data_IF_699336023413
#
_entry.id   IF_699336023413
#
_cell.length_a   1.000
_cell.length_b   1.000
_cell.length_c   1.000
_cell.angle_alpha   90.00
_cell.angle_beta   90.00
_cell.angle_gamma   90.00
#
_symmetry.space_group_name_H-M   'P 1'
#
loop_
_entity.id
_entity.type
_entity.pdbx_description
1 polymer ?
#
# COMPACT_ATOMS: atom_id res chain seq x y z
N UNK A 1 -12.75 -8.28 19.05
CA UNK A 1 -12.28 -8.49 18.37
C UNK A 1 -13.02 -8.61 16.96
N UNK A 2 -13.81 -9.72 17.22
CA UNK A 2 -15.00 -9.77 16.10
C UNK A 2 -15.64 -9.04 15.50
N UNK A 3 -16.45 -7.98 16.95
CA UNK A 3 -16.92 -6.34 16.02
C UNK A 3 -16.66 -5.73 15.49
N UNK A 4 -15.11 -5.19 15.52
CA UNK A 4 -14.25 -4.19 14.82
C UNK A 4 -13.95 -4.72 13.61
N UNK A 5 -13.86 -6.11 12.91
CA UNK A 5 -13.96 -6.73 12.05
C UNK A 5 -15.64 -6.45 11.01
N UNK A 6 -16.66 -7.04 11.60
CA UNK A 6 -17.69 -6.68 11.47
C UNK A 6 -18.43 -5.48 11.28
N UNK A 7 -17.68 -4.21 11.83
CA UNK A 7 -18.19 -2.90 11.79
C UNK A 7 -16.81 -2.21 10.63
N UNK A 8 -15.85 -2.80 10.26
CA UNK A 8 -15.15 -2.96 9.41
C UNK A 8 -15.79 -3.20 7.83
N UNK A 9 -16.33 -4.13 7.87
CA UNK A 9 -17.03 -4.79 6.53
C UNK A 9 -18.63 -4.27 6.19
N UNK A 10 -19.18 -3.82 6.97
CA UNK A 10 -20.32 -3.17 7.39
C UNK A 10 -19.98 -1.58 6.64
N UNK A 11 -18.78 -0.96 7.15
CA UNK A 11 -18.22 0.36 6.46
C UNK A 11 -18.24 -0.13 5.24
N UNK A 12 -17.61 -1.05 4.64
CA UNK A 12 -16.98 -0.96 3.69
C UNK A 12 -18.26 -1.67 2.50
N UNK A 13 -19.43 -2.27 3.21
CA UNK A 13 -20.51 -2.51 2.17
C UNK A 13 -20.95 -1.24 2.11
N UNK A 14 -21.61 -0.34 2.90
CA UNK A 14 -22.24 1.03 2.78
C UNK A 14 -21.36 1.31 1.80
N UNK A 15 -20.19 1.49 1.87
CA UNK A 15 -19.40 2.26 0.31
C UNK A 15 -19.65 1.78 -0.32
N UNK A 16 -19.53 0.30 -1.30
CA UNK A 16 -20.52 -0.34 -1.86
C UNK A 16 -21.65 -0.02 -2.97
N UNK A 17 -22.66 0.05 -1.89
CA UNK A 17 -23.82 0.89 -1.86
C UNK A 17 -23.78 1.87 -2.48
N UNK A 18 -23.42 2.88 -1.67
CA UNK A 18 -23.15 4.20 -2.36
C UNK A 18 -22.36 4.42 -3.82
N UNK A 19 -22.01 3.68 -4.03
CA UNK A 19 -21.16 3.54 -5.58
C UNK A 19 -22.30 3.38 -6.87
N UNK A 20 -23.47 2.84 -6.24
CA UNK A 20 -24.29 2.71 -7.47
C UNK A 20 -24.02 1.41 -8.13
N UNK A 21 -22.81 0.70 -7.82
CA UNK A 21 -22.19 -0.68 -8.19
C UNK A 21 -23.57 -1.86 -7.70
N UNK A 22 -23.91 -2.50 -8.99
CA UNK A 22 -24.83 -3.86 -8.51
C UNK A 22 -23.72 -4.81 -7.99
N UNK A 23 -23.50 -4.83 -6.68
CA UNK A 23 -22.61 -5.70 -6.05
C UNK A 23 -22.78 -7.04 -5.98
N UNK A 24 -24.20 -7.25 -6.93
CA UNK A 24 -24.60 -8.91 -7.11
C UNK A 24 -24.11 -9.43 -8.51
N UNK A 25 -23.07 -8.93 -9.44
CA UNK A 25 -23.03 -9.52 -10.36
C UNK A 25 -20.54 -9.25 -10.32
N UNK A 26 -20.23 -10.31 -9.81
CA UNK A 26 -19.13 -10.18 -9.82
C UNK A 26 -18.52 -10.87 -11.29
N UNK A 27 -18.08 -10.01 -12.04
CA UNK A 27 -17.55 -10.98 -13.87
C UNK A 27 -16.38 -11.17 -13.43
N UNK A 28 -16.03 -12.30 -13.34
CA UNK A 28 -14.93 -12.66 -13.35
C UNK A 28 -13.42 -12.52 -14.69
N UNK A 29 -14.13 -12.61 -15.56
CA UNK A 29 -13.12 -12.46 -17.37
C UNK A 29 -12.95 -10.80 -16.58
N UNK A 30 -13.69 -10.14 -16.57
CA UNK A 30 -13.58 -8.19 -16.76
C UNK A 30 -12.79 -8.33 -14.96
N UNK A 31 -12.93 -9.13 -14.13
CA UNK A 31 -12.00 -8.48 -13.01
C UNK A 31 -10.37 -9.21 -13.61
N UNK A 32 -10.30 -10.20 -14.20
CA UNK A 32 -8.72 -10.84 -14.59
C UNK A 32 -8.40 -9.62 -15.81
N UNK A 33 -8.97 -9.28 -16.57
CA UNK A 33 -8.83 -7.96 -17.73
C UNK A 33 -8.33 -6.92 -16.91
N UNK A 34 -8.78 -6.14 -15.86
CA UNK A 34 -8.32 -5.37 -15.32
C UNK A 34 -7.00 -5.25 -14.23
N UNK A 35 -7.02 -6.71 -13.72
CA UNK A 35 -5.99 -6.82 -12.79
C UNK A 35 -4.76 -7.17 -13.77
N UNK A 36 -4.66 -8.28 -15.40
CA UNK A 36 -3.86 -8.22 -16.37
C UNK A 36 -3.40 -6.58 -16.64
N UNK A 37 -4.33 -5.94 -17.03
CA UNK A 37 -3.94 -4.18 -17.10
C UNK A 37 -3.26 -3.63 -15.75
N UNK A 38 -3.70 -3.39 -15.16
CA UNK A 38 -3.09 -2.96 -13.75
C UNK A 38 -1.56 -3.51 -13.93
N UNK A 39 -0.88 -4.85 -13.97
CA UNK A 39 0.42 -5.08 -13.72
C UNK A 39 0.96 -5.01 -15.07
N UNK A 40 0.48 -5.06 -16.20
CA UNK A 40 0.74 -4.65 -17.39
C UNK A 40 2.05 -4.56 -17.72
N UNK A 41 2.27 -2.96 -17.37
CA UNK A 41 4.02 -2.60 -17.05
C UNK A 41 4.41 -2.57 -16.13
N UNK A 42 5.35 -3.68 -15.61
CA UNK A 42 6.52 -4.02 -14.50
C UNK A 42 6.88 -2.57 -13.83
N UNK A 43 6.84 -2.50 -12.41
CA UNK A 43 6.76 -1.38 -11.52
C UNK A 43 8.05 -1.82 -10.97
N UNK A 44 9.14 -1.84 -11.42
CA UNK A 44 10.63 -2.07 -10.53
C UNK A 44 10.94 -0.84 -9.95
N UNK A 45 10.87 -1.15 -8.71
CA UNK A 45 11.33 -0.05 -7.84
C UNK A 45 12.61 -0.59 -7.06
N UNK A 46 12.91 0.97 -6.76
CA UNK A 46 14.87 0.99 -5.85
C UNK A 46 14.69 1.27 -4.62
N UNK A 47 15.21 0.57 -3.60
CA UNK A 47 15.34 1.52 -2.71
C UNK A 47 17.14 1.66 -2.25
N UNK A 48 17.65 2.95 -2.19
CA UNK A 48 18.72 2.99 -2.23
C UNK A 48 19.36 4.61 -1.58
N UNK A 49 20.27 4.75 -1.61
CA UNK A 49 21.26 5.65 -1.16
C UNK A 49 21.01 6.55 0.22
N UNK A 50 21.05 6.17 1.42
CA UNK A 50 20.44 6.07 2.62
C UNK A 50 21.58 7.17 3.28
N UNK A 51 20.66 8.67 3.39
CA UNK A 51 21.18 9.80 3.74
C UNK A 51 20.37 10.24 4.97
N UNK A 52 20.87 10.76 5.88
CA UNK A 52 20.39 11.45 7.26
C UNK A 52 20.10 12.67 6.78
N UNK A 53 19.00 13.33 7.14
CA UNK A 53 18.20 14.49 7.11
C UNK A 53 17.63 14.44 8.57
N UNK A 54 17.40 16.40 8.73
CA UNK A 54 17.06 16.56 9.62
C UNK A 54 17.51 17.70 10.94
N UNK A 55 17.49 18.40 11.75
CA UNK A 55 17.70 19.81 12.25
C UNK A 55 18.36 18.74 13.53
N UNK A 56 19.38 19.12 14.27
CA UNK A 56 20.33 18.28 15.52
C UNK A 56 19.53 17.70 16.37
N UNK A 57 18.44 17.51 16.34
CA UNK A 57 17.93 16.75 17.42
C UNK A 57 16.62 16.35 16.87
N UNK A 58 16.42 16.56 15.63
CA UNK A 58 15.37 15.29 14.60
C UNK A 58 15.87 14.97 13.90
N UNK A 59 17.36 14.08 13.94
CA UNK A 59 17.57 13.27 12.72
C UNK A 59 17.32 12.33 12.29
N UNK A 60 16.96 11.75 11.17
CA UNK A 60 16.13 10.68 10.72
C UNK A 60 17.02 10.00 9.24
N UNK A 61 16.81 8.64 8.86
CA UNK A 61 17.60 8.67 7.54
C UNK A 61 16.65 8.24 6.86
N UNK A 62 16.70 8.33 5.83
CA UNK A 62 15.75 8.84 4.15
C UNK A 62 16.72 7.69 3.28
N UNK A 63 15.79 7.30 2.55
CA UNK A 63 16.26 6.25 0.97
C UNK A 63 15.65 6.91 -0.13
N UNK A 64 16.26 7.22 -1.35
CA UNK A 64 15.90 7.05 -2.36
C UNK A 64 15.06 5.98 -3.00
N UNK A 65 13.39 6.27 -3.28
CA UNK A 65 13.15 5.28 -3.85
C UNK A 65 12.61 5.71 -5.58
N UNK A 66 13.19 4.27 -6.58
CA UNK A 66 13.27 4.98 -7.79
C UNK A 66 12.39 4.21 -8.75
N UNK A 67 11.70 4.61 -9.81
CA UNK A 67 11.36 3.70 -10.51
C UNK A 67 12.09 3.26 -11.89
N UNK A 68 12.18 2.27 -11.96
CA UNK A 68 13.26 1.71 -13.18
C UNK A 68 12.88 2.29 -14.41
N UNK A 69 13.74 2.02 -15.24
CA UNK A 69 15.08 2.37 -15.30
C UNK A 69 15.37 4.26 -15.11
N UNK A 70 14.40 5.00 -14.18
CA UNK A 70 14.78 6.08 -13.78
C UNK A 70 16.00 6.25 -12.53
N UNK A 71 16.69 7.54 -12.79
CA UNK A 71 17.43 7.59 -11.60
C UNK A 71 16.88 8.60 -10.65
N UNK A 72 15.96 9.49 -10.95
CA UNK A 72 15.19 10.69 -9.65
C UNK A 72 14.45 9.34 -9.64
N UNK A 73 13.74 10.05 -8.22
CA UNK A 73 13.26 9.59 -7.24
C UNK A 73 13.17 10.16 -6.29
N UNK A 74 12.19 9.37 -4.95
CA UNK A 74 11.10 10.47 -4.15
C UNK A 74 11.88 9.72 -2.60
N UNK A 75 12.04 10.49 -1.55
CA UNK A 75 12.89 10.39 -0.59
C UNK A 75 11.94 9.62 0.58
N UNK A 76 12.06 8.58 1.22
CA UNK A 76 11.08 8.19 2.41
C UNK A 76 12.13 8.15 3.60
N UNK A 77 11.32 8.06 4.81
CA UNK A 77 12.02 7.01 5.98
C UNK A 77 11.54 6.10 5.96
N UNK A 78 11.89 5.47 7.39
CA UNK A 78 11.48 3.75 7.94
C UNK A 78 9.74 4.02 7.81
N UNK A 79 9.77 5.27 8.58
CA UNK A 79 8.35 5.36 9.21
C UNK A 79 7.41 5.79 8.64
N UNK A 80 7.66 6.24 7.25
CA UNK A 80 6.84 6.45 6.29
C UNK A 80 6.42 5.34 5.42
N UNK A 81 7.56 4.03 5.30
CA UNK A 81 7.38 2.42 5.41
C UNK A 81 5.82 1.80 5.90
N UNK A 82 6.41 2.47 7.52
CA UNK A 82 5.48 1.87 8.21
C UNK A 82 3.92 2.30 8.34
N UNK A 83 3.98 3.54 7.92
CA UNK A 83 2.23 4.51 7.52
C UNK A 83 1.87 3.36 6.35
N UNK A 84 2.31 3.41 5.04
CA UNK A 84 2.30 2.27 4.08
C UNK A 84 1.55 1.46 4.36
N UNK A 85 2.40 0.38 4.74
CA UNK A 85 1.86 -1.06 5.47
C UNK A 85 0.82 -0.43 6.32
N UNK A 86 1.03 0.30 7.32
CA UNK A 86 -0.32 0.33 8.01
C UNK A 86 -1.98 0.41 7.71
N UNK A 87 -2.20 1.29 6.42
CA UNK A 87 -2.92 2.03 5.45
C UNK A 87 -3.04 0.55 4.70
N UNK A 88 -2.44 -0.09 4.47
CA UNK A 88 -2.97 -1.24 3.20
C UNK A 88 -3.24 -2.16 4.08
N UNK A 89 -2.63 -2.74 5.38
CA UNK A 89 -3.20 -3.70 5.80
C UNK A 89 -4.83 -3.59 6.85
N UNK A 90 -5.08 -1.73 7.09
CA UNK A 90 -6.28 -1.80 7.69
C UNK A 90 -7.18 -2.04 6.26
N UNK A 91 -7.00 -1.48 5.06
CA UNK A 91 -7.52 -1.73 3.63
C UNK A 91 -7.83 -2.59 2.92
N UNK A 92 -7.02 -3.84 3.16
CA UNK A 92 -7.01 -5.28 2.62
C UNK A 92 -7.23 -6.10 3.22
N UNK A 93 -8.32 -6.10 3.86
CA UNK A 93 -8.49 -7.61 4.95
C UNK A 93 -8.89 -8.72 3.79
N UNK A 94 -7.91 -9.54 4.56
CA UNK A 94 -7.62 -10.82 4.06
C UNK A 94 -6.83 -10.86 3.03
N UNK A 95 -5.98 -9.51 2.63
CA UNK A 95 -4.49 -10.02 2.02
C UNK A 95 -3.26 -10.10 2.66
N UNK A 96 -2.46 -10.75 2.31
CA UNK A 96 -1.32 -10.90 2.63
C UNK A 96 -0.40 -9.59 2.37
N UNK A 97 -0.52 -8.45 3.08
CA UNK A 97 0.21 -7.64 3.15
C UNK A 97 1.76 -7.83 3.42
N UNK A 98 2.94 -7.61 2.55
CA UNK A 98 4.76 -8.12 2.56
C UNK A 98 4.73 -7.32 3.89
N UNK A 99 5.44 -7.82 5.06
CA UNK A 99 6.37 -7.39 5.64
C UNK A 99 7.63 -6.09 6.15
N UNK A 100 7.98 -5.17 6.84
CA UNK A 100 8.72 -4.86 6.79
C UNK A 100 9.93 -5.49 7.19
N UNK A 101 11.45 -5.54 6.82
CA UNK A 101 12.34 -5.61 7.67
C UNK A 101 12.39 -4.75 9.13
N UNK A 102 13.17 -5.70 9.98
CA UNK A 102 13.09 -5.52 11.42
C UNK A 102 13.80 -3.78 11.49
N UNK A 103 12.83 -3.53 12.65
CA UNK A 103 13.55 -1.65 13.12
C UNK A 103 14.77 -1.86 13.55
N UNK A 104 14.72 -3.08 14.47
CA UNK A 104 16.26 -3.27 14.68
C UNK A 104 17.31 -4.66 14.42
N UNK A 105 18.05 -4.78 14.19
CA UNK A 105 19.09 -5.95 13.86
C UNK A 105 19.89 -6.02 15.10
N UNK A 106 19.72 -7.28 16.05
CA UNK A 106 20.64 -7.37 16.82
C UNK A 106 21.59 -8.36 17.02
N UNK A 107 22.27 -8.60 15.57
CA UNK A 107 23.11 -9.48 14.99
C UNK A 107 23.91 -8.35 13.74
N UNK A 108 23.17 -7.69 13.67
CA UNK A 108 23.53 -6.49 12.17
C UNK A 108 24.14 -5.37 12.61
N UNK A 109 25.41 -4.55 12.79
CA UNK A 109 25.59 -3.21 12.71
C UNK A 109 25.92 -1.85 11.57
N UNK A 110 25.89 -0.77 12.21
CA UNK A 110 26.31 -0.20 10.71
C UNK A 110 26.13 -0.15 9.50
N UNK A 111 26.66 -0.22 8.50
CA UNK A 111 26.51 -0.44 6.98
C UNK A 111 25.96 -2.06 6.48
N UNK A 112 26.12 -2.63 7.44
CA UNK A 112 25.37 -4.29 6.96
C UNK A 112 23.76 -4.15 7.56
N UNK A 113 23.57 -3.70 8.35
CA UNK A 113 22.57 -3.40 8.60
C UNK A 113 21.02 -2.41 7.77
N UNK A 114 21.97 -1.02 7.32
CA UNK A 114 21.78 -0.40 6.48
C UNK A 114 21.25 -0.79 5.29
N UNK A 115 22.42 -1.59 4.76
CA UNK A 115 22.04 -2.59 3.49
C UNK A 115 21.26 -3.42 3.69
N UNK A 116 20.71 -4.34 4.52
CA UNK A 116 20.09 -5.35 4.66
C UNK A 116 18.23 -4.45 5.00
N UNK A 117 18.12 -3.09 5.51
CA UNK A 117 16.75 -2.75 5.32
C UNK A 117 16.56 -2.83 4.29
N UNK A 118 17.59 -1.97 3.22
CA UNK A 118 17.51 -1.37 1.92
C UNK A 118 16.59 -2.61 0.95
N UNK A 119 17.31 -3.60 1.42
CA UNK A 119 16.72 -5.07 0.33
C UNK A 119 15.43 -5.37 0.99
N UNK A 120 15.26 -5.32 2.02
CA UNK A 120 14.03 -5.69 3.14
C UNK A 120 12.90 -4.67 2.47
N UNK A 121 13.16 -3.32 2.23
CA UNK A 121 12.40 -2.66 1.94
C UNK A 121 11.95 -2.03 0.61
N UNK A 122 12.94 -2.76 -0.16
CA UNK A 122 12.74 -3.15 -1.89
C UNK A 122 12.21 -4.30 -2.15
N UNK A 123 12.33 -5.02 -1.54
CA UNK A 123 11.31 -6.52 -1.19
C UNK A 123 10.00 -5.92 -0.97
N UNK A 124 9.64 -5.13 -0.01
CA UNK A 124 8.35 -4.84 0.55
C UNK A 124 7.37 -3.82 -0.49
N UNK A 125 8.52 -2.95 -1.07
CA UNK A 125 7.47 -2.51 -2.34
C UNK A 125 7.15 -3.11 -3.42
N UNK A 126 8.57 -3.97 -3.90
CA UNK A 126 7.97 -4.64 -5.45
C UNK A 126 7.09 -5.63 -5.07
N UNK A 127 6.94 -6.37 -3.69
CA UNK A 127 5.61 -7.07 -3.54
C UNK A 127 4.48 -6.21 -3.79
N UNK A 128 4.88 -5.38 -3.12
CA UNK A 128 3.33 -4.33 -3.34
C UNK A 128 2.56 -3.84 -4.69
N UNK A 129 4.22 -3.29 -5.84
CA UNK A 129 3.68 -3.21 -6.87
C UNK A 129 3.59 -4.60 -8.13
N UNK A 130 3.63 -5.87 -7.26
CA UNK A 130 3.10 -6.75 -8.15
C UNK A 130 1.95 -6.80 -8.30
N UNK A 131 1.14 -6.33 -6.82
CA UNK A 131 -0.15 -7.02 -6.78
C UNK A 131 -1.14 -5.62 -7.41
N UNK A 132 -2.19 -6.32 -8.39
CA UNK A 132 -2.78 -4.81 -8.91
C UNK A 132 -3.80 -4.46 -8.28
N UNK A 133 -4.65 -4.97 -7.19
CA UNK A 133 -4.93 -4.34 -5.78
C UNK A 133 -4.21 -3.09 -5.34
N UNK A 134 -2.37 -3.46 -4.82
CA UNK A 134 -2.32 -2.69 -3.80
C UNK A 134 -1.58 -1.78 -4.58
N UNK A 135 -0.66 -1.91 -6.03
CA UNK A 135 -0.29 -0.80 -6.94
C UNK A 135 -1.16 0.13 -7.14
N UNK A 136 -2.84 -0.23 -7.52
CA UNK A 136 -3.59 0.43 -7.58
C UNK A 136 -3.94 1.47 -6.38
N UNK A 137 -3.72 1.12 -5.50
CA UNK A 137 -4.38 2.02 -4.01
C UNK A 137 -3.66 3.83 -3.91
N UNK A 138 -4.27 4.31 -4.02
CA UNK A 138 -4.29 5.89 -3.87
C UNK A 138 -2.65 6.55 -2.64
N UNK A 139 -2.41 5.56 -1.80
CA UNK A 139 -1.48 5.40 -0.95
C UNK A 139 -0.10 5.05 -1.52
N UNK A 140 -0.23 3.98 -2.37
CA UNK A 140 0.98 3.41 -2.87
C UNK A 140 1.18 4.72 -4.11
N UNK A 141 -0.16 5.50 -4.62
CA UNK A 141 0.17 6.13 -5.59
C UNK A 141 0.92 7.59 -5.12
N UNK A 142 0.63 8.04 -3.70
CA UNK A 142 1.18 9.13 -3.26
C UNK A 142 2.60 8.77 -2.41
N UNK A 143 2.43 7.55 -1.78
CA UNK A 143 4.12 7.37 -1.39
C UNK A 143 5.13 7.22 -2.74
N UNK A 144 4.62 7.26 -3.93
CA UNK A 144 5.66 7.20 -4.74
C UNK A 144 5.77 8.78 -5.65
N UNK A 145 5.35 9.33 -5.43
CA UNK A 145 4.83 10.73 -5.93
C UNK A 145 5.64 11.55 -5.42
N UNK A 146 6.24 12.96 -6.08
CA UNK A 146 7.19 14.04 -5.35
C UNK A 146 6.18 14.97 -5.37
N UNK A 147 6.01 15.25 -3.85
CA UNK A 147 5.52 16.05 -3.19
C UNK A 147 5.98 17.59 -3.40
N UNK A 148 6.79 17.41 -3.45
CA UNK A 148 7.57 18.40 -3.26
C UNK A 148 8.42 18.49 -1.67
N UNK A 149 8.04 19.33 -0.57
CA UNK A 149 8.47 19.28 0.63
C UNK A 149 7.64 18.52 1.60
N UNK A 150 8.69 18.60 2.86
CA UNK A 150 7.87 17.60 3.95
C UNK A 150 6.63 17.94 4.32
N UNK A 151 6.16 19.21 4.36
CA UNK A 151 4.69 19.59 4.78
C UNK A 151 3.40 19.09 4.12
N UNK A 152 3.95 19.15 2.45
CA UNK A 152 2.90 18.50 1.31
C UNK A 152 3.13 17.26 1.29
N UNK A 153 4.16 16.68 1.55
CA UNK A 153 3.69 14.56 1.38
C UNK A 153 3.16 14.71 3.14
N UNK A 154 2.99 15.65 3.93
CA UNK A 154 2.45 14.73 5.24
C UNK A 154 1.01 15.54 5.12
N UNK A 155 0.63 16.44 4.32
CA UNK A 155 -0.72 16.51 3.79
C UNK A 155 -1.48 15.43 3.17
N UNK A 156 -0.54 15.34 1.70
CA UNK A 156 -0.92 14.24 0.91
C UNK A 156 -1.19 12.83 1.66
N UNK A 157 -0.07 12.09 2.38
CA UNK A 157 -0.48 11.14 2.83
C UNK A 157 -1.26 10.79 3.80
N UNK A 158 -1.83 12.16 4.34
CA UNK A 158 -3.38 12.16 5.53
C UNK A 158 -4.30 11.67 4.57
N UNK A 159 -4.41 12.45 3.45
CA UNK A 159 -5.37 12.27 2.71
C UNK A 159 -5.86 11.42 1.89
N UNK A 160 -4.65 10.46 1.64
CA UNK A 160 -4.19 8.78 0.81
C UNK A 160 -4.87 8.09 2.02
N UNK A 161 -4.37 8.16 3.19
CA UNK A 161 -5.17 7.56 4.09
C UNK A 161 -6.57 7.22 4.31
N UNK A 162 -7.37 8.70 4.47
CA UNK A 162 -8.97 8.21 4.08
C UNK A 162 -9.25 7.40 3.45
N UNK A 163 -10.23 6.36 3.61
CA UNK A 163 -10.35 5.04 2.76
C UNK A 163 -11.65 5.05 2.13
N UNK A 164 -12.63 6.15 1.57
CA UNK A 164 -12.67 7.14 0.62
C UNK A 164 -12.15 7.32 -0.61
N UNK A 165 -10.77 7.44 -0.34
CA UNK A 165 -9.81 7.81 -1.08
C UNK A 165 -8.81 6.79 -1.84
N UNK A 166 -9.09 5.39 -0.95
CA UNK A 166 -8.49 4.25 -1.26
C UNK A 166 -8.28 4.12 -2.89
N UNK A 167 -9.36 4.50 -3.56
CA UNK A 167 -8.64 4.19 -4.78
C UNK A 167 -8.98 2.73 -5.75
N UNK A 168 -9.15 2.58 -6.93
CA UNK A 168 -9.81 1.57 -8.05
C UNK A 168 -9.53 0.06 -6.91
N UNK A 169 -8.38 -0.11 -6.65
CA UNK A 169 -7.44 -1.55 -6.02
C UNK A 169 -8.64 -2.00 -4.97
N UNK A 170 -8.74 -0.57 -4.00
CA UNK A 170 -9.17 -1.63 -2.60
C UNK A 170 -10.62 -1.28 -2.91
N UNK A 171 -11.65 -1.04 -4.27
CA UNK A 171 -12.81 -1.32 -4.49
C UNK A 171 -13.03 -2.71 -4.82
N UNK A 172 -12.05 -3.01 -5.98
CA UNK A 172 -12.27 -3.84 -6.92
C UNK A 172 -11.96 -5.67 -5.66
N UNK A 173 -10.57 -5.01 -4.96
CA UNK A 173 -10.97 -6.11 -3.66
C UNK A 173 -12.25 -6.26 -3.06
N UNK A 174 -12.87 -5.33 -2.39
CA UNK A 174 -14.20 -5.54 -1.57
C UNK A 174 -15.35 -6.11 -2.76
N UNK A 175 -14.97 -5.93 -3.91
CA UNK A 175 -16.08 -6.89 -4.59
C UNK A 175 -15.91 -8.05 -4.61
N UNK A 176 -14.72 -8.46 -4.97
CA UNK A 176 -14.30 -9.81 -5.13
C UNK A 176 -14.50 -10.49 -3.55
N UNK A 177 -14.16 -9.84 -2.54
CA UNK A 177 -14.74 -10.96 -1.08
C UNK A 177 -16.08 -10.48 -0.90
N UNK A 178 -16.70 -9.39 -1.05
CA UNK A 178 -17.83 -9.29 -0.65
C UNK A 178 -18.67 -10.47 -1.18
N UNK A 179 -18.48 -10.10 -3.16
CA UNK A 179 -19.09 -11.52 -3.85
C UNK A 179 -19.13 -13.11 -3.20
N UNK A 180 -17.65 -13.02 -3.32
CA UNK A 180 -17.46 -14.68 -2.97
C UNK A 180 -18.53 -14.74 -1.63
N UNK A 181 -18.70 -13.94 -0.60
CA UNK A 181 -19.83 -13.85 0.90
C UNK A 181 -21.36 -14.37 0.26
N UNK A 182 -21.42 -13.42 -0.68
CA UNK A 182 -23.21 -13.84 -0.89
C UNK A 182 -23.26 -14.92 -1.92
N UNK A 183 -22.36 -15.26 -2.25
CA UNK A 183 -22.64 -16.77 -3.05
C UNK A 183 -22.78 -17.76 -1.94
N UNK A 184 -22.29 -17.41 -0.83
CA UNK A 184 -22.37 -18.69 0.15
C UNK A 184 -23.42 -18.23 1.24
N UNK A 185 -24.07 -17.69 1.37
CA UNK A 185 -25.33 -16.87 2.24
C UNK A 185 -26.28 -18.09 1.49
N UNK A 186 -26.25 -19.19 2.73
CA UNK A 186 -27.88 -20.13 2.24
C UNK A 186 -28.93 -18.96 3.10
N UNK A 187 -29.80 -18.78 2.17
CA UNK A 187 -30.85 -17.81 2.51
C UNK A 187 -31.65 -17.71 3.72
N UNK A 188 -31.46 -16.91 4.11
CA UNK A 188 -32.44 -17.36 5.51
C UNK A 188 -33.67 -15.95 5.57
#
# INVERSE_FOLDING_TARGET
RDELAAAAIDASLRSVKLCGADARVFDLDEHQRWSAEAVREPLLLNVSAPETRGSYLKKHTTFLVTKEPHVDGVRRRFSDFEWLRFVLHARYTGLLIPSLPDKTAPVLKGDAFLASRMRGLQRFLNAIASSPYLRSDAAVASFLDDTGDETAWLTARKEAAVLENAGPGHMRWLQRILCEHIASSPER
#
